data_IF_259021491507
#
_entry.id   IF_259021491507
#
_cell.length_a   1.000
_cell.length_b   1.000
_cell.length_c   1.000
_cell.angle_alpha   90.00
_cell.angle_beta   90.00
_cell.angle_gamma   90.00
#
_symmetry.space_group_name_H-M   'P 1'
#
loop_
_entity.id
_entity.type
_entity.pdbx_description
1 polymer ?
#
# COMPACT_ATOMS: atom_id res chain seq x y z
N UNK A 1 24.64 -24.95 19.71
CA UNK A 1 24.05 -23.71 18.32
C UNK A 1 23.96 -24.63 16.72
N UNK A 2 23.00 -24.91 16.41
CA UNK A 2 22.84 -25.22 14.59
C UNK A 2 23.52 -24.39 13.66
N UNK A 3 24.39 -25.19 13.02
CA UNK A 3 25.62 -24.95 12.27
C UNK A 3 24.39 -24.60 10.37
N UNK A 4 23.62 -23.31 10.67
CA UNK A 4 22.37 -23.47 9.23
C UNK A 4 22.02 -21.96 9.71
N UNK A 5 22.60 -21.54 7.75
CA UNK A 5 21.95 -20.63 7.55
C UNK A 5 20.84 -20.05 7.80
N UNK A 6 20.51 -18.70 7.56
CA UNK A 6 19.37 -17.32 8.27
C UNK A 6 18.35 -18.42 7.52
N UNK A 7 17.81 -18.65 5.81
CA UNK A 7 17.07 -19.35 5.34
C UNK A 7 16.93 -20.67 5.95
N UNK A 8 17.90 -21.70 6.50
CA UNK A 8 17.58 -23.21 6.90
C UNK A 8 17.40 -22.84 8.52
N UNK A 9 17.47 -21.54 9.26
CA UNK A 9 17.03 -21.41 11.00
C UNK A 9 15.59 -21.33 10.83
N UNK A 10 15.36 -20.07 9.49
CA UNK A 10 13.82 -19.90 9.15
C UNK A 10 12.82 -20.97 9.44
N UNK A 11 13.14 -21.83 7.66
CA UNK A 11 12.30 -22.90 7.93
C UNK A 11 12.07 -23.73 8.88
N UNK A 12 13.36 -24.01 9.10
CA UNK A 12 13.10 -25.06 10.55
C UNK A 12 12.08 -24.98 11.96
N UNK A 13 12.13 -23.66 12.40
CA UNK A 13 11.83 -22.79 12.78
C UNK A 13 10.02 -22.58 12.71
N UNK A 14 9.55 -22.32 11.03
CA UNK A 14 8.17 -22.32 10.94
C UNK A 14 7.69 -23.70 10.95
N UNK A 15 8.46 -25.11 10.45
CA UNK A 15 8.34 -26.44 10.11
C UNK A 15 7.78 -26.75 11.37
N UNK A 16 8.33 -27.00 12.69
CA UNK A 16 8.45 -26.82 13.86
C UNK A 16 7.04 -26.00 14.63
N UNK A 17 6.52 -24.67 14.22
CA UNK A 17 5.50 -24.04 14.57
C UNK A 17 4.30 -25.04 13.68
N UNK A 18 4.44 -24.45 13.12
CA UNK A 18 3.20 -25.31 11.99
C UNK A 18 3.10 -26.63 12.14
N UNK A 19 3.91 -27.59 12.43
CA UNK A 19 3.90 -29.00 13.25
C UNK A 19 2.93 -29.20 14.72
N UNK A 20 3.02 -27.89 15.18
CA UNK A 20 3.00 -28.29 16.97
C UNK A 20 0.72 -27.33 16.61
N UNK A 21 1.17 -26.06 15.84
CA UNK A 21 -0.05 -25.08 15.68
C UNK A 21 -0.47 -24.91 14.11
N UNK A 22 -0.73 -25.47 13.38
CA UNK A 22 -0.90 -25.73 11.70
C UNK A 22 -1.22 -23.88 11.27
N UNK A 23 -2.26 -23.25 12.22
CA UNK A 23 -2.54 -21.55 11.80
C UNK A 23 -1.95 -20.76 12.29
N UNK A 24 -0.76 -21.01 13.07
CA UNK A 24 0.28 -19.67 13.20
C UNK A 24 0.59 -19.00 12.20
N UNK A 25 0.31 -17.60 12.21
CA UNK A 25 1.19 -16.88 11.09
C UNK A 25 2.38 -16.64 11.59
N UNK A 26 3.30 -16.64 10.79
CA UNK A 26 4.58 -16.11 11.16
C UNK A 26 5.31 -15.36 10.45
N UNK A 27 5.76 -13.73 10.98
CA UNK A 27 6.15 -13.05 10.21
C UNK A 27 7.62 -12.95 10.54
N UNK A 28 8.88 -12.85 9.51
CA UNK A 28 10.27 -13.15 9.67
C UNK A 28 10.71 -11.55 9.82
N UNK A 29 11.09 -11.40 10.96
CA UNK A 29 11.62 -10.09 11.35
C UNK A 29 13.51 -9.80 10.92
N UNK A 30 14.13 -9.83 9.88
CA UNK A 30 15.35 -9.17 9.84
C UNK A 30 15.98 -7.62 9.38
N UNK A 31 14.75 -7.37 9.11
CA UNK A 31 15.10 -5.68 9.56
C UNK A 31 15.72 -5.12 8.11
N UNK A 32 15.35 -6.20 7.12
CA UNK A 32 15.49 -5.86 5.38
C UNK A 32 15.08 -6.83 5.11
N UNK A 33 14.47 -6.88 3.35
CA UNK A 33 14.32 -7.88 2.67
C UNK A 33 15.07 -9.50 2.50
N UNK A 34 14.34 -10.42 3.20
CA UNK A 34 15.33 -11.69 3.23
C UNK A 34 15.66 -12.36 2.67
N UNK A 35 14.92 -12.06 1.08
CA UNK A 35 15.28 -12.86 -0.12
C UNK A 35 13.99 -13.53 -0.25
N UNK A 36 13.99 -14.11 -1.98
CA UNK A 36 13.03 -14.52 -1.98
C UNK A 36 12.44 -15.91 -1.48
N UNK A 37 12.99 -16.41 -0.82
CA UNK A 37 12.97 -18.18 0.24
C UNK A 37 11.48 -17.62 1.27
N UNK A 38 11.37 -16.62 1.07
CA UNK A 38 10.55 -15.89 2.36
C UNK A 38 8.66 -16.12 1.59
N UNK A 39 8.75 -15.79 0.12
CA UNK A 39 7.46 -16.28 -0.67
C UNK A 39 6.67 -17.60 -0.34
N UNK A 40 7.43 -18.35 0.14
CA UNK A 40 6.92 -19.97 0.34
C UNK A 40 6.95 -20.28 1.56
N UNK A 41 7.29 -19.61 2.52
CA UNK A 41 7.95 -19.98 3.59
C UNK A 41 6.98 -19.37 5.11
N UNK A 42 6.66 -18.12 4.71
CA UNK A 42 6.62 -17.78 6.09
C UNK A 42 5.47 -16.73 5.16
N UNK A 43 4.20 -15.98 6.62
CA UNK A 43 2.98 -15.07 6.06
C UNK A 43 3.64 -14.03 5.84
N UNK A 44 4.33 -12.99 6.29
CA UNK A 44 5.02 -11.70 5.98
C UNK A 44 6.32 -11.88 6.65
N UNK A 45 6.99 -11.05 6.07
CA UNK A 45 8.70 -10.41 6.47
C UNK A 45 8.62 -9.10 5.99
N UNK A 46 9.39 -8.64 7.67
CA UNK A 46 9.83 -7.05 7.34
C UNK A 46 10.93 -6.92 6.41
N UNK A 47 10.71 -5.68 5.82
CA UNK A 47 11.51 -5.27 4.63
C UNK A 47 12.50 -4.08 4.98
N UNK A 48 12.47 -3.47 6.16
CA UNK A 48 13.20 -2.65 6.38
C UNK A 48 13.22 -2.57 7.83
N UNK A 49 14.31 -1.66 7.97
CA UNK A 49 15.02 -1.56 9.87
C UNK A 49 13.68 -0.92 10.04
N UNK A 50 13.36 -0.55 12.02
CA UNK A 50 12.07 -0.10 12.29
C UNK A 50 12.00 0.79 12.00
N UNK A 51 10.56 1.20 11.51
CA UNK A 51 10.09 2.46 11.44
C UNK A 51 10.34 3.73 12.94
N UNK A 52 10.09 5.15 12.17
CA UNK A 52 10.17 6.23 13.22
C UNK A 52 9.30 6.69 13.38
N UNK A 53 8.66 7.35 14.19
CA UNK A 53 7.98 8.44 13.81
C UNK A 53 7.66 9.87 13.50
N UNK A 54 8.04 9.71 12.33
CA UNK A 54 8.01 10.85 11.15
C UNK A 54 8.16 10.52 9.79
N UNK A 55 8.11 11.84 8.86
CA UNK A 55 7.58 11.36 7.70
C UNK A 55 8.70 11.15 6.70
N UNK A 56 9.88 11.28 6.69
CA UNK A 56 10.82 11.01 6.26
C UNK A 56 11.21 9.53 6.52
N UNK A 57 10.76 8.45 7.53
CA UNK A 57 10.78 7.01 7.98
C UNK A 57 9.85 6.81 6.93
N UNK A 58 8.89 7.49 6.90
CA UNK A 58 7.59 7.00 5.88
C UNK A 58 8.27 6.73 4.75
N UNK A 59 8.50 7.79 4.34
CA UNK A 59 8.97 7.38 3.12
C UNK A 59 10.13 6.79 2.29
N UNK A 60 11.16 6.71 3.03
CA UNK A 60 11.78 5.84 2.92
C UNK A 60 11.57 4.30 2.89
N UNK A 61 10.48 3.97 3.83
CA UNK A 61 9.93 2.67 3.80
C UNK A 61 9.23 2.09 2.29
N UNK A 62 8.51 3.25 1.87
CA UNK A 62 8.01 3.05 0.81
C UNK A 62 8.48 3.13 -0.23
N UNK A 63 10.30 3.56 -0.39
CA UNK A 63 11.02 3.41 -0.94
C UNK A 63 11.88 1.77 -1.40
N UNK A 64 11.59 1.25 0.40
CA UNK A 64 11.92 0.09 0.11
C UNK A 64 11.41 -0.72 -0.51
N UNK A 65 10.20 -0.55 -0.19
CA UNK A 65 9.13 -1.84 -0.78
C UNK A 65 8.23 -1.52 -2.39
N UNK A 66 8.84 -0.42 -2.94
CA UNK A 66 8.50 0.18 -4.26
C UNK A 66 8.70 -1.04 -5.35
N UNK A 67 9.84 -1.73 -5.28
CA UNK A 67 9.78 -2.26 -6.33
C UNK A 67 9.71 -4.35 -5.64
N UNK A 68 9.15 -4.41 -4.75
CA UNK A 68 8.77 -5.45 -3.99
C UNK A 68 7.40 -6.32 -4.04
N UNK A 69 6.79 -5.38 -5.01
CA UNK A 69 5.53 -5.78 -5.19
C UNK A 69 4.81 -7.16 -5.91
N UNK A 70 6.09 -7.85 -6.71
CA UNK A 70 5.91 -9.18 -7.16
C UNK A 70 6.14 -10.33 -6.35
N UNK A 71 6.43 -10.12 -5.10
CA UNK A 71 6.47 -10.73 -4.04
C UNK A 71 5.90 -10.67 -3.33
N UNK A 72 4.71 -9.98 -2.98
CA UNK A 72 2.88 -9.86 -2.47
C UNK A 72 2.37 -10.53 -3.15
N UNK A 73 1.60 -11.44 -2.15
CA UNK A 73 0.36 -12.18 -3.16
C UNK A 73 -0.26 -12.50 -1.76
N UNK A 74 -1.59 -13.68 -1.79
CA UNK A 74 -2.48 -13.81 -1.49
C UNK A 74 -1.96 -14.83 0.32
N UNK A 75 -2.15 -14.22 1.34
CA UNK A 75 -0.79 -14.92 2.25
C UNK A 75 0.33 -14.82 2.66
N UNK A 76 0.60 -14.04 1.74
CA UNK A 76 2.05 -13.43 1.91
C UNK A 76 2.28 -12.05 1.84
N UNK A 77 3.07 -11.35 2.46
CA UNK A 77 3.06 -9.77 2.73
C UNK A 77 4.34 -9.12 2.75
N UNK A 78 4.57 -8.47 2.31
CA UNK A 78 5.65 -7.43 2.54
C UNK A 78 5.02 -6.62 3.63
N UNK A 79 6.06 -6.70 4.97
CA UNK A 79 5.74 -5.66 5.99
C UNK A 79 6.89 -4.59 6.17
N UNK A 80 6.14 -3.51 5.77
CA UNK A 80 6.22 -1.95 6.00
C UNK A 80 6.21 -1.79 7.44
N UNK A 81 5.97 -2.38 8.40
CA UNK A 81 6.62 -1.99 9.84
C UNK A 81 4.91 -1.29 10.72
N UNK A 82 4.92 -1.85 11.80
CA UNK A 82 3.58 -1.05 12.28
C UNK A 82 3.37 0.31 12.04
N UNK A 83 1.89 0.56 12.06
CA UNK A 83 1.27 2.21 12.04
C UNK A 83 1.76 3.30 13.02
N UNK A 84 2.47 4.31 12.98
CA UNK A 84 2.65 5.53 13.67
C UNK A 84 1.57 6.74 13.84
N UNK A 85 0.70 6.69 13.27
CA UNK A 85 -0.39 6.94 13.58
C UNK A 85 -1.19 7.72 14.31
N UNK A 86 -1.53 8.63 14.72
CA UNK A 86 -1.75 9.49 15.44
C UNK A 86 -0.52 9.58 17.09
N UNK A 87 0.89 9.22 16.78
CA UNK A 87 1.86 10.03 17.71
C UNK A 87 2.51 11.25 17.60
N UNK A 88 3.25 11.24 16.69
CA UNK A 88 3.96 12.74 16.35
C UNK A 88 3.67 13.82 15.02
N UNK A 89 3.50 12.65 14.08
CA UNK A 89 3.31 13.51 12.76
C UNK A 89 2.01 14.09 12.63
N UNK A 90 1.69 14.94 12.15
CA UNK A 90 0.53 15.55 11.44
C UNK A 90 -0.72 15.11 10.47
N UNK A 91 -1.44 15.78 10.55
CA UNK A 91 -2.95 14.95 10.20
C UNK A 91 -3.01 14.23 8.24
N UNK A 92 -2.08 14.81 7.69
CA UNK A 92 -1.33 14.82 6.38
C UNK A 92 -0.82 13.94 6.42
N UNK A 93 0.19 13.72 6.90
CA UNK A 93 1.46 13.18 6.80
C UNK A 93 0.68 11.66 7.66
N UNK A 94 0.27 11.28 8.64
CA UNK A 94 -0.79 10.62 8.94
C UNK A 94 -1.62 9.53 8.09
N UNK A 95 -2.41 10.28 7.37
CA UNK A 95 -3.10 9.76 6.17
C UNK A 95 -2.60 9.89 4.77
N UNK A 96 -1.23 10.39 4.60
CA UNK A 96 -0.20 9.34 3.92
C UNK A 96 0.42 8.12 4.09
N UNK A 97 0.93 8.34 5.41
CA UNK A 97 1.28 7.06 6.00
C UNK A 97 0.27 6.06 6.16
N UNK A 98 -1.03 5.92 6.32
CA UNK A 98 -2.54 4.89 6.25
C UNK A 98 -2.38 4.45 4.85
N UNK A 99 -2.69 5.45 4.37
CA UNK A 99 -2.97 5.30 2.71
C UNK A 99 -2.04 4.43 1.98
N UNK A 100 -1.02 4.53 1.98
CA UNK A 100 0.62 3.85 1.20
C UNK A 100 0.43 2.28 2.04
N UNK A 101 0.46 2.10 3.52
CA UNK A 101 0.39 0.99 3.93
C UNK A 101 -1.00 0.19 3.47
N UNK A 102 -2.10 0.86 3.34
CA UNK A 102 -2.96 0.19 2.83
C UNK A 102 -3.05 -0.46 1.43
N UNK A 103 -2.54 0.68 0.68
CA UNK A 103 -2.28 0.19 -0.68
C UNK A 103 -1.33 -0.77 -1.25
N UNK A 104 -0.25 -0.51 -0.46
CA UNK A 104 0.91 -1.38 -0.44
C UNK A 104 0.66 -3.10 0.18
N UNK A 105 -0.27 -2.95 0.54
CA UNK A 105 -1.02 -4.81 0.88
C UNK A 105 -0.15 -4.80 2.38
N UNK A 106 0.22 -3.89 3.50
CA UNK A 106 1.31 -4.28 4.31
C UNK A 106 0.27 -4.09 5.16
N UNK A 107 0.45 -5.61 6.58
CA UNK A 107 -0.50 -5.18 7.52
C UNK A 107 -0.73 -3.98 8.43
N UNK A 108 -1.70 -4.08 8.98
CA UNK A 108 -2.70 -2.34 9.64
C UNK A 108 -2.44 -3.25 10.91
N UNK A 109 -0.89 -2.82 11.52
CA UNK A 109 -1.02 -3.16 13.05
C UNK A 109 -0.77 -1.62 13.39
N UNK A 110 -1.69 -1.14 14.26
CA UNK A 110 -1.75 0.08 14.81
C UNK A 110 -0.82 0.04 16.20
N UNK A 111 0.19 1.06 16.25
CA UNK A 111 1.29 1.39 16.91
C UNK A 111 0.85 2.44 18.29
N UNK A 112 0.05 3.10 18.18
CA UNK A 112 -0.42 4.24 19.31
C UNK A 112 -1.38 3.60 20.31
N UNK A 113 -1.93 4.43 21.44
CA UNK A 113 -2.70 4.09 22.81
C UNK A 113 -3.79 3.68 22.01
N UNK A 114 -4.58 2.81 22.07
CA UNK A 114 -5.90 2.61 21.26
C UNK A 114 -6.95 2.97 22.77
N UNK A 115 -6.73 3.37 23.73
CA UNK A 115 -7.42 4.03 24.76
C UNK A 115 -7.28 5.77 24.95
N UNK A 116 -6.86 6.02 24.17
CA UNK A 116 -6.34 7.74 24.22
C UNK A 116 -6.12 8.02 22.96
N UNK A 117 -6.90 8.05 21.58
CA UNK A 117 -6.47 8.80 20.51
C UNK A 117 -7.66 9.53 20.16
N UNK A 118 -6.71 10.62 19.80
CA UNK A 118 -8.11 11.94 18.76
C UNK A 118 -9.16 11.37 18.08
N UNK A 119 -10.05 11.99 17.77
CA UNK A 119 -11.32 11.66 16.74
C UNK A 119 -10.28 11.75 15.51
N UNK A 120 -9.59 12.57 15.02
CA UNK A 120 -9.08 12.52 14.27
C UNK A 120 -8.07 11.32 13.71
N UNK A 121 -7.28 10.61 14.66
CA UNK A 121 -6.53 9.68 14.57
C UNK A 121 -7.49 8.37 14.36
N UNK A 122 -8.67 8.52 15.09
CA UNK A 122 -9.38 7.00 14.95
C UNK A 122 -10.33 7.40 13.73
N UNK A 123 -10.34 8.36 13.23
CA UNK A 123 -11.15 8.67 11.80
C UNK A 123 -10.00 7.68 10.53
N UNK A 124 -8.45 8.26 10.62
CA UNK A 124 -8.02 7.81 9.53
C UNK A 124 -7.99 6.16 9.74
N UNK A 125 -7.83 5.49 11.25
CA UNK A 125 -7.14 3.85 11.32
C UNK A 125 -9.08 3.25 11.27
N UNK A 126 -9.81 3.69 11.33
CA UNK A 126 -11.32 3.26 10.71
C UNK A 126 -11.80 3.49 9.32
N UNK A 127 -10.92 4.52 8.49
CA UNK A 127 -11.90 4.57 7.20
C UNK A 127 -11.75 3.41 6.54
N UNK A 128 -13.28 2.88 6.51
CA UNK A 128 -13.77 1.30 6.19
C UNK A 128 -12.70 1.26 4.70
N UNK A 129 -13.21 2.27 3.87
CA UNK A 129 -13.07 2.11 2.20
C UNK A 129 -11.89 2.43 1.62
N UNK A 130 -10.55 3.12 2.85
CA UNK A 130 -9.19 2.62 2.53
C UNK A 130 -8.70 1.45 3.32
N UNK A 131 -9.24 0.86 4.12
CA UNK A 131 -9.12 -0.71 4.44
C UNK A 131 -9.42 -1.15 3.59
N UNK A 132 -10.58 -1.16 3.14
CA UNK A 132 -11.12 -2.25 1.67
C UNK A 132 -9.59 -2.28 0.72
N UNK A 133 -8.86 -1.10 0.42
CA UNK A 133 -8.19 -1.32 -0.11
C UNK A 133 -6.68 -2.05 0.04
N UNK A 134 -6.58 -2.50 1.23
CA UNK A 134 -5.97 -3.21 2.03
C UNK A 134 -6.30 -4.89 2.00
N UNK A 135 -7.56 -5.18 2.27
CA UNK A 135 -8.48 -6.21 2.09
C UNK A 135 -8.94 -6.83 0.74
N UNK A 136 -8.59 -6.08 -0.12
CA UNK A 136 -8.94 -6.44 -1.70
C UNK A 136 -8.38 -7.76 -2.43
N UNK A 137 -9.27 -9.06 -2.46
CA UNK A 137 -9.34 -10.37 -2.87
C UNK A 137 -8.13 -10.71 -3.56
N UNK A 138 -7.56 -9.50 -4.69
CA UNK A 138 -6.66 -9.76 -5.62
C UNK A 138 -5.21 -9.96 -4.49
N UNK A 139 -5.21 -8.98 -3.66
CA UNK A 139 -4.01 -8.98 -2.76
C UNK A 139 -2.09 -8.35 -3.81
N UNK A 140 -2.61 -7.72 -4.63
CA UNK A 140 -1.91 -6.89 -5.63
C UNK A 140 -1.52 -5.66 -4.90
N UNK A 141 -0.48 -5.61 -4.77
CA UNK A 141 0.44 -4.23 -4.16
C UNK A 141 0.64 -3.45 -4.95
N UNK A 142 0.88 -1.88 -4.56
CA UNK A 142 0.62 -1.02 -6.00
C UNK A 142 1.57 -0.57 -6.26
N UNK A 143 2.07 -0.01 -7.17
CA UNK A 143 3.30 -0.28 -8.27
C UNK A 143 2.91 1.30 -8.36
N UNK A 144 4.04 1.85 -8.54
CA UNK A 144 4.62 3.68 -8.74
C UNK A 144 4.68 3.65 -10.07
N UNK A 145 3.87 4.03 -10.77
CA UNK A 145 3.78 4.26 -12.16
C UNK A 145 4.30 5.77 -12.58
N UNK A 146 4.61 6.84 -11.82
CA UNK A 146 5.05 8.18 -12.21
C UNK A 146 5.72 8.61 -10.55
N UNK A 147 7.06 9.15 -10.80
CA UNK A 147 7.57 9.79 -9.79
C UNK A 147 8.38 11.36 -10.67
N UNK A 148 8.04 12.41 -10.03
CA UNK A 148 8.35 13.34 -10.60
C UNK A 148 9.02 13.78 -9.73
N UNK A 149 10.48 14.40 -8.96
CA UNK A 149 10.72 14.86 -7.71
C UNK A 149 9.96 14.05 -6.45
N UNK A 150 9.22 15.32 -6.23
CA UNK A 150 8.40 14.79 -4.70
C UNK A 150 6.87 14.27 -5.38
N UNK A 151 6.56 14.03 -6.35
CA UNK A 151 5.40 13.84 -6.80
C UNK A 151 5.49 12.47 -7.12
N UNK A 152 4.26 11.20 -6.76
CA UNK A 152 4.14 10.26 -7.21
C UNK A 152 2.70 9.71 -7.44
N UNK A 153 2.93 8.68 -8.20
CA UNK A 153 1.55 8.66 -9.04
C UNK A 153 1.67 6.68 -8.42
N UNK A 154 1.08 5.95 -7.88
CA UNK A 154 0.87 4.93 -6.97
C UNK A 154 -0.54 4.79 -7.66
N UNK A 155 -0.60 2.82 -7.87
CA UNK A 155 -1.63 2.31 -8.64
C UNK A 155 -1.91 1.10 -8.56
N UNK A 156 -2.87 0.32 -8.71
CA UNK A 156 -3.42 -1.12 -8.42
C UNK A 156 -4.55 -1.19 -8.78
N UNK A 157 -5.09 -2.49 -9.13
CA UNK A 157 -5.97 -3.38 -9.86
C UNK A 157 -6.78 -3.65 -8.70
N UNK A 158 -8.33 -3.73 -8.46
CA UNK A 158 -8.62 -4.43 -7.49
C UNK A 158 -9.85 -5.19 -8.23
N UNK A 159 -9.99 -6.19 -7.23
CA UNK A 159 -10.99 -7.79 -7.82
C UNK A 159 -10.15 -8.61 -8.46
N UNK A 160 -10.12 -8.33 -9.80
CA UNK A 160 -8.74 -8.86 -10.71
C UNK A 160 -8.20 -7.91 -11.86
N UNK A 161 -6.77 -8.12 -12.73
CA UNK A 161 -6.23 -6.97 -13.19
C UNK A 161 -7.10 -6.69 -14.34
N UNK A 162 -8.18 -7.66 -14.88
CA UNK A 162 -9.39 -6.98 -15.97
C UNK A 162 -10.54 -6.11 -15.62
N UNK A 163 -10.96 -6.07 -13.91
CA UNK A 163 -11.86 -5.86 -13.47
C UNK A 163 -12.51 -4.27 -13.88
N UNK A 164 -11.47 -3.38 -14.16
CA UNK A 164 -11.66 -2.38 -14.77
C UNK A 164 -12.28 -1.29 -13.39
N UNK A 165 -11.11 -1.83 -12.48
CA UNK A 165 -11.35 -1.13 -11.00
C UNK A 165 -9.80 -0.85 -10.49
N UNK A 166 -9.52 -0.07 -10.20
CA UNK A 166 -8.27 0.59 -9.99
C UNK A 166 -8.07 1.27 -8.90
N UNK A 167 -7.59 1.03 -7.85
CA UNK A 167 -7.05 2.60 -6.82
C UNK A 167 -5.66 3.05 -7.05
N UNK A 168 -5.75 4.14 -6.77
CA UNK A 168 -4.91 5.35 -7.26
C UNK A 168 -4.27 6.04 -5.85
N UNK A 169 -3.10 6.58 -5.91
CA UNK A 169 -2.50 7.07 -4.73
C UNK A 169 -1.99 8.15 -4.99
N UNK A 170 -2.01 9.35 -5.30
CA UNK A 170 -0.95 10.52 -5.52
C UNK A 170 -0.29 11.25 -3.82
N UNK A 171 0.94 10.77 -4.21
CA UNK A 171 1.43 11.06 -2.76
C UNK A 171 2.26 12.38 -2.97
N UNK A 172 2.14 13.64 -2.51
CA UNK A 172 3.08 14.52 -2.44
C UNK A 172 3.46 14.26 -0.92
N UNK A 173 5.46 14.60 -1.59
CA UNK A 173 6.64 14.70 -0.56
C UNK A 173 6.88 15.89 -0.38
N UNK A 174 5.97 16.67 -1.20
CA UNK A 174 7.14 18.29 -1.26
C UNK A 174 6.35 18.86 0.57
N UNK A 175 6.79 19.80 0.61
CA UNK A 175 6.49 20.69 1.78
C UNK A 175 5.58 22.16 1.43
N UNK A 176 4.88 21.80 0.69
CA UNK A 176 3.83 22.81 -0.26
C UNK A 176 2.98 21.91 -0.78
N UNK A 177 1.57 22.18 -0.94
CA UNK A 177 0.31 21.68 -1.77
C UNK A 177 1.00 22.09 -3.47
N UNK A 178 0.75 20.58 -4.28
CA UNK A 178 1.09 20.34 -5.58
C UNK A 178 0.16 19.91 -6.18
N UNK A 179 -0.34 20.40 -7.75
CA UNK A 179 -0.46 19.69 -8.75
C UNK A 179 0.11 18.16 -8.84
N UNK A 180 -0.61 17.13 -8.99
CA UNK A 180 -0.06 15.70 -9.05
C UNK A 180 -1.43 15.21 -10.30
N UNK A 181 -0.70 15.11 -11.88
CA UNK A 181 -1.33 14.54 -12.58
C UNK A 181 -1.06 13.52 -12.63
N UNK A 182 -1.96 12.46 -13.84
CA UNK A 182 -1.91 10.71 -14.21
C UNK A 182 -2.99 10.74 -15.72
N UNK A 183 -2.50 9.64 -16.18
CA UNK A 183 -3.30 9.20 -17.11
C UNK A 183 -4.00 8.32 -17.12
N UNK A 184 -5.21 7.78 -17.68
CA UNK A 184 -5.94 6.58 -17.38
C UNK A 184 -5.47 5.38 -17.58
N UNK A 185 -4.78 5.64 -19.34
CA UNK A 185 -4.16 4.97 -19.84
C UNK A 185 -3.07 4.33 -18.94
N UNK A 186 -1.69 5.37 -18.68
CA UNK A 186 -0.96 5.00 -17.80
C UNK A 186 -1.51 3.81 -16.29
N UNK A 187 -2.71 4.04 -15.93
CA UNK A 187 -2.98 3.16 -15.01
C UNK A 187 -4.12 1.73 -15.59
N UNK A 188 -3.74 1.86 -17.09
CA UNK A 188 -4.69 0.62 -17.11
C UNK A 188 -6.03 0.65 -17.43
N UNK A 189 -6.58 1.94 -17.42
CA UNK A 189 -8.08 2.20 -17.88
C UNK A 189 -8.39 3.39 -18.81
N UNK A 190 -9.09 2.37 -19.96
CA UNK A 190 -9.89 3.00 -21.36
C UNK A 190 -11.06 3.90 -20.98
N UNK A 191 -10.26 5.24 -21.37
CA UNK A 191 -10.70 6.57 -20.83
C UNK A 191 -12.35 6.54 -21.69
N UNK A 192 -12.15 6.80 -23.16
CA UNK A 192 -13.22 6.82 -24.02
C UNK A 192 -13.98 5.85 -24.11
N UNK A 193 -14.06 4.69 -23.25
CA UNK A 193 -15.59 4.18 -22.52
C UNK A 193 -16.39 4.78 -21.46
N UNK A 194 -15.70 5.85 -20.66
CA UNK A 194 -16.00 6.31 -19.39
C UNK A 194 -15.69 5.77 -18.01
N UNK A 195 -15.41 6.34 -17.31
CA UNK A 195 -15.52 5.84 -16.25
C UNK A 195 -15.70 6.74 -14.79
N UNK A 196 -15.86 6.18 -13.68
CA UNK A 196 -16.33 7.12 -12.58
C UNK A 196 -15.33 7.06 -11.11
N UNK A 197 -15.10 7.48 -10.85
CA UNK A 197 -14.15 8.01 -9.35
C UNK A 197 -15.12 8.29 -8.06
N UNK A 198 -13.96 7.78 -7.20
CA UNK A 198 -14.46 8.20 -5.82
C UNK A 198 -13.22 8.61 -4.98
N UNK A 199 -13.53 9.65 -4.38
CA UNK A 199 -12.14 10.12 -3.31
C UNK A 199 -12.40 9.04 -2.33
N UNK A 200 -11.92 8.12 -1.35
CA UNK A 200 -11.79 7.53 -0.45
C UNK A 200 -11.57 8.42 1.06
N UNK A 201 -11.03 9.58 0.95
CA UNK A 201 -10.89 10.68 2.13
C UNK A 201 -11.87 11.27 2.56
N UNK A 202 -12.48 12.08 1.02
CA UNK A 202 -13.68 12.94 1.12
C UNK A 202 -14.75 12.12 1.34
N UNK A 203 -15.19 11.07 0.96
CA UNK A 203 -16.24 9.71 0.44
C UNK A 203 -17.23 10.73 -0.39
N UNK A 204 -16.20 11.15 -1.33
CA UNK A 204 -16.59 12.01 -2.55
C UNK A 204 -17.02 11.50 -3.71
N UNK A 205 -18.47 10.77 -4.51
CA UNK A 205 -18.44 10.93 -6.00
C UNK A 205 -17.88 11.90 -7.15
N UNK A 206 -17.34 11.45 -7.68
CA UNK A 206 -17.45 12.85 -9.25
C UNK A 206 -18.34 12.17 -10.17
N UNK A 207 -18.51 13.26 -10.97
CA UNK A 207 -19.23 12.62 -11.98
C UNK A 207 -18.32 12.26 -13.15
N UNK A 208 -19.14 11.29 -14.00
CA UNK A 208 -18.99 10.16 -15.02
C UNK A 208 -17.95 10.93 -15.86
N UNK A 209 -16.52 10.46 -16.42
CA UNK A 209 -15.88 11.62 -17.04
C UNK A 209 -15.12 10.45 -18.27
N UNK A 210 -15.08 10.60 -19.14
CA UNK A 210 -14.07 10.42 -20.88
C UNK A 210 -12.65 10.89 -20.82
N UNK A 211 -12.23 12.01 -19.92
CA UNK A 211 -11.02 12.95 -19.75
C UNK A 211 -10.10 11.75 -19.72
N UNK A 212 -8.81 11.71 -20.39
CA UNK A 212 -7.88 10.64 -20.65
C UNK A 212 -6.79 11.32 -19.27
N UNK A 213 -7.49 12.74 -18.56
CA UNK A 213 -6.27 12.79 -17.63
C UNK A 213 -7.02 13.41 -16.54
N UNK A 214 -6.21 13.03 -15.44
CA UNK A 214 -7.14 13.43 -14.07
C UNK A 214 -5.97 14.41 -13.68
N UNK A 215 -6.41 15.77 -12.84
CA UNK A 215 -5.20 16.22 -11.58
C UNK A 215 -6.29 16.49 -10.65
N UNK A 216 -5.19 16.49 -9.45
CA UNK A 216 -5.83 16.87 -7.87
C UNK A 216 -4.76 17.81 -7.28
N UNK A 217 -5.13 18.84 -6.60
CA UNK A 217 -3.96 19.30 -5.62
C UNK A 217 -3.93 18.49 -4.81
N UNK A 218 -2.77 17.93 -4.10
CA UNK A 218 -2.37 17.08 -2.99
C UNK A 218 -1.34 17.91 -1.97
N UNK A 219 -2.19 18.17 -0.72
CA UNK A 219 -1.34 18.96 0.42
C UNK A 219 -0.14 18.54 0.45
N UNK A 220 1.17 19.28 1.13
CA UNK A 220 2.00 18.96 1.61
C UNK A 220 2.14 17.96 2.55
N UNK A 221 3.12 17.38 2.43
CA UNK A 221 3.44 15.51 2.95
C UNK A 221 2.08 14.65 2.63
N UNK A 222 0.77 15.08 1.61
CA UNK A 222 -0.04 13.97 2.08
C UNK A 222 -0.38 13.64 0.49
N UNK A 223 -1.68 12.73 0.76
CA UNK A 223 -1.79 12.12 -0.15
C UNK A 223 -3.48 12.25 -0.39
N UNK A 224 -3.97 12.03 -2.11
CA UNK A 224 -5.45 11.72 -2.60
C UNK A 224 -5.38 10.43 -2.72
N UNK A 225 -6.76 9.92 -2.31
CA UNK A 225 -6.60 8.23 -2.80
C UNK A 225 -8.24 7.88 -3.59
N UNK A 226 -7.92 7.73 -4.53
CA UNK A 226 -9.26 7.68 -5.51
C UNK A 226 -9.67 6.02 -6.07
N UNK A 227 -10.21 5.86 -5.85
CA UNK A 227 -11.28 4.42 -6.42
C UNK A 227 -11.64 4.99 -8.20
N UNK A 228 -11.27 4.20 -9.05
CA UNK A 228 -11.56 3.89 -10.47
C UNK A 228 -12.76 3.08 -10.58
N UNK A 229 -13.41 3.78 -11.35
CA UNK A 229 -14.24 1.95 -11.58
C UNK A 229 -14.46 2.88 -13.36
N UNK A 230 -14.13 1.83 -14.14
CA UNK A 230 -14.13 2.04 -16.16
C UNK A 230 -14.16 0.76 -16.65
N UNK A 231 -13.35 0.57 -17.88
CA UNK A 231 -13.04 -0.80 -18.32
C UNK A 231 -11.50 -0.89 -18.79
N UNK A 232 -10.79 -1.84 -18.02
CA UNK A 232 -9.51 -1.96 -18.45
C UNK A 232 -9.51 -2.21 -19.97
N UNK A 233 -8.43 -1.99 -20.35
CA UNK A 233 -7.28 -1.81 -21.86
C UNK A 233 -7.14 -3.06 -21.32
N UNK A 234 -7.67 -3.79 -22.65
CA UNK A 234 -6.98 -5.06 -23.25
C UNK A 234 -5.52 -5.76 -23.21
N UNK A 235 -4.88 -4.96 -23.22
CA UNK A 235 -3.53 -4.53 -22.73
C UNK A 235 -2.74 -3.73 -21.50
N UNK A 236 -3.31 -4.14 -20.73
CA UNK A 236 -3.32 -3.39 -19.27
C UNK A 236 -1.77 -3.71 -18.68
N UNK A 237 -1.05 -2.82 -17.64
CA UNK A 237 0.17 -3.07 -16.94
C UNK A 237 0.08 -3.70 -15.93
N UNK A 238 -0.89 -4.40 -15.77
CA UNK A 238 -1.01 -5.41 -14.61
C UNK A 238 -0.98 -6.72 -14.97
N UNK A 239 -1.35 -7.05 -16.12
CA UNK A 239 -1.40 -8.34 -16.75
C UNK A 239 0.23 -9.33 -15.75
N UNK A 240 1.12 -8.39 -16.25
CA UNK A 240 2.47 -9.10 -16.08
C UNK A 240 3.27 -8.70 -14.84
N UNK A 241 3.03 -9.90 -14.37
CA UNK A 241 3.86 -10.19 -12.72
C UNK A 241 5.54 -10.75 -13.09
#
# INVERSE_FOLDING_TARGET
>A
RMDLDVEQRYRYIIDVAHKIKPNVIFNVCRWEFPGTWVTNTADSWRISGDIVDNFESICRIIDLNADLWKYCQPGHYNDMDMLQVGRGMNYEEDKAHFSMWAIMCSPLLAGNDLTSMSKETLGILTNEEVIALNQDPLFYQARRFKKEGDLEVWAKPLIDTMSGQVAVALLNRSTKAQDITFTLEGIGIDADKGYTMRDLWEKKDFKKSTAAEQKFLVPAHGVVVIRINGTAKKYNVYQYK
#
